data_IF_710068534671
#
_entry.id   IF_710068534671
#
_cell.length_a   1.000
_cell.length_b   1.000
_cell.length_c   1.000
_cell.angle_alpha   90.00
_cell.angle_beta   90.00
_cell.angle_gamma   90.00
#
_symmetry.space_group_name_H-M   'P 1'
#
loop_
_entity.id
_entity.type
_entity.pdbx_description
1 polymer ?
#
# COMPACT_ATOMS: atom_id res chain seq x y z
N UNK A 1 3.78 -64.44 62.92
CA UNK A 1 4.57 -64.35 61.89
C UNK A 1 3.69 -63.01 61.07
N UNK A 2 3.17 -61.94 61.92
CA UNK A 2 2.83 -60.93 60.43
C UNK A 2 3.46 -60.59 59.36
N UNK A 3 2.52 -60.36 58.47
CA UNK A 3 3.26 -59.87 57.30
C UNK A 3 3.07 -58.71 56.78
N UNK A 4 3.06 -57.76 56.72
CA UNK A 4 2.06 -56.31 56.88
C UNK A 4 2.79 -55.64 55.21
N UNK A 5 1.54 -56.14 54.33
CA UNK A 5 1.55 -55.08 53.09
C UNK A 5 1.51 -53.51 52.91
N UNK A 6 2.20 -53.03 52.85
CA UNK A 6 2.12 -51.72 52.43
C UNK A 6 1.87 -51.53 50.67
N UNK A 7 0.81 -51.05 51.16
CA UNK A 7 -0.31 -49.85 49.73
C UNK A 7 0.60 -48.88 49.35
N UNK A 8 1.22 -48.66 48.48
CA UNK A 8 1.88 -47.35 48.18
C UNK A 8 0.56 -46.68 46.80
N UNK A 9 -0.12 -45.88 47.53
CA UNK A 9 -0.89 -45.00 46.08
C UNK A 9 -0.36 -43.91 45.57
N UNK A 10 -0.09 -43.90 44.62
CA UNK A 10 0.86 -42.76 43.02
C UNK A 10 -0.39 -42.22 42.87
N UNK A 11 -0.30 -40.93 43.41
CA UNK A 11 -1.13 -39.68 42.85
C UNK A 11 -0.85 -39.11 41.68
N UNK A 12 -1.96 -39.38 40.95
CA UNK A 12 -1.71 -39.02 39.55
C UNK A 12 -2.11 -37.49 39.34
N UNK A 13 -1.16 -36.19 39.23
CA UNK A 13 -1.57 -35.07 38.98
C UNK A 13 -2.28 -34.95 37.83
N UNK A 14 -3.39 -34.56 37.37
CA UNK A 14 -3.36 -34.26 35.98
C UNK A 14 -3.02 -32.92 35.74
N UNK A 15 -2.11 -32.63 35.02
CA UNK A 15 -1.98 -31.46 34.35
C UNK A 15 -2.69 -31.01 32.94
N UNK A 16 -4.06 -30.19 33.81
CA UNK A 16 -5.10 -29.53 32.89
C UNK A 16 -4.22 -28.15 32.03
N UNK A 17 -3.96 -28.65 31.15
CA UNK A 17 -3.71 -27.81 29.56
C UNK A 17 -5.20 -26.75 29.26
N UNK A 18 -4.26 -25.71 29.95
CA UNK A 18 -5.76 -24.70 30.14
C UNK A 18 -5.66 -23.59 28.48
N UNK A 19 -6.33 -24.69 27.83
CA UNK A 19 -6.58 -23.66 26.09
C UNK A 19 -7.20 -22.64 26.40
N UNK A 20 -6.07 -21.60 26.56
CA UNK A 20 -7.09 -20.35 26.56
C UNK A 20 -7.50 -19.70 25.00
N UNK A 21 -8.94 -20.03 24.77
CA UNK A 21 -9.95 -19.18 24.20
C UNK A 21 -9.63 -18.02 24.15
N UNK A 22 -8.82 -17.35 23.17
CA UNK A 22 -8.84 -16.15 22.76
C UNK A 22 -10.35 -15.79 22.70
N UNK A 23 -11.00 -15.43 23.36
CA UNK A 23 -12.56 -15.05 23.00
C UNK A 23 -12.15 -13.76 22.17
N UNK A 24 -12.85 -13.72 20.72
CA UNK A 24 -13.34 -13.10 20.09
C UNK A 24 -13.79 -11.25 21.20
N UNK A 25 -12.93 -10.59 21.21
CA UNK A 25 -13.98 -9.38 22.21
C UNK A 25 -14.77 -8.59 21.23
N UNK A 26 -15.94 -8.35 21.72
CA UNK A 26 -16.89 -7.92 20.87
C UNK A 26 -16.53 -6.28 20.57
N UNK A 27 -16.48 -5.90 19.41
CA UNK A 27 -15.58 -4.37 19.45
C UNK A 27 -16.79 -3.74 20.46
N UNK A 28 -16.38 -2.52 20.92
CA UNK A 28 -17.34 -1.16 20.98
C UNK A 28 -18.30 -0.60 19.44
N UNK A 29 -19.28 -0.10 20.22
CA UNK A 29 -20.53 0.38 18.98
C UNK A 29 -19.43 1.81 18.23
N UNK A 30 -18.53 2.53 19.33
CA UNK A 30 -17.93 3.86 18.84
C UNK A 30 -16.67 3.01 18.08
N UNK A 31 -16.09 1.85 18.23
CA UNK A 31 -14.71 1.59 17.87
C UNK A 31 -15.40 0.75 16.78
N UNK A 32 -16.41 0.21 16.63
CA UNK A 32 -17.19 -0.23 15.11
C UNK A 32 -17.31 0.76 13.97
N UNK A 33 -18.14 2.20 14.58
CA UNK A 33 -18.64 3.46 13.96
C UNK A 33 -17.25 3.87 13.19
N UNK A 34 -15.96 3.94 14.17
CA UNK A 34 -14.79 4.01 13.48
C UNK A 34 -14.01 3.68 12.31
N UNK A 35 -14.30 2.31 12.24
CA UNK A 35 -13.42 1.54 11.46
C UNK A 35 -14.38 1.17 10.20
N UNK A 36 -16.33 1.17 10.38
CA UNK A 36 -17.00 1.55 9.24
C UNK A 36 -16.77 2.90 8.25
N UNK A 37 -16.47 3.94 9.50
CA UNK A 37 -16.19 5.35 8.50
C UNK A 37 -14.81 5.23 7.98
N UNK A 38 -13.55 4.75 8.49
CA UNK A 38 -12.98 4.86 7.78
C UNK A 38 -12.69 4.43 6.29
N UNK A 39 -13.26 2.59 6.40
CA UNK A 39 -13.35 1.82 5.05
C UNK A 39 -14.25 2.76 3.83
N UNK A 40 -15.40 3.64 4.60
CA UNK A 40 -15.82 4.18 3.60
C UNK A 40 -15.03 5.53 3.09
N UNK A 41 -14.36 5.78 3.98
CA UNK A 41 -13.30 7.19 3.51
C UNK A 41 -12.56 6.65 2.31
N UNK A 42 -11.98 5.53 2.55
CA UNK A 42 -10.98 4.66 1.72
C UNK A 42 -11.34 4.20 0.58
N UNK A 43 -12.44 3.78 0.55
CA UNK A 43 -13.51 3.48 -0.50
C UNK A 43 -13.58 4.75 -1.87
N UNK A 44 -14.33 6.11 -1.13
CA UNK A 44 -14.07 7.03 -1.33
C UNK A 44 -12.63 7.56 -1.92
N UNK A 45 -11.88 7.95 -1.80
CA UNK A 45 -10.64 7.99 -1.79
C UNK A 45 -10.03 6.66 -3.01
N UNK A 46 -10.41 5.90 -3.34
CA UNK A 46 -10.40 4.99 -4.77
C UNK A 46 -11.22 5.22 -5.23
N UNK A 47 -12.04 5.58 -5.59
CA UNK A 47 -13.00 6.02 -6.90
C UNK A 47 -12.99 7.50 -6.89
N UNK A 48 -12.15 8.47 -6.12
CA UNK A 48 -11.85 9.67 -6.87
C UNK A 48 -11.66 9.80 -8.16
N UNK A 49 -12.27 10.86 -9.10
CA UNK A 49 -11.84 11.06 -10.31
C UNK A 49 -10.50 10.77 -10.63
N UNK A 50 -9.47 11.08 -9.70
CA UNK A 50 -7.85 11.28 -9.85
C UNK A 50 -7.63 10.27 -9.15
N UNK A 51 -8.64 9.22 -8.18
CA UNK A 51 -7.35 7.76 -7.55
C UNK A 51 -6.82 7.13 -8.09
N UNK A 52 -6.49 6.13 -7.03
CA UNK A 52 -5.74 4.89 -8.17
C UNK A 52 -6.93 4.23 -8.62
N UNK A 53 -8.10 4.20 -8.99
CA UNK A 53 -8.96 3.45 -9.80
C UNK A 53 -9.36 4.24 -10.98
N UNK A 54 -8.53 4.95 -11.23
CA UNK A 54 -8.50 6.26 -12.43
C UNK A 54 -7.13 5.53 -13.77
N UNK A 55 -6.03 4.83 -13.00
CA UNK A 55 -4.98 4.68 -13.87
C UNK A 55 -5.40 3.54 -14.59
N UNK A 56 -4.81 4.14 -16.28
CA UNK A 56 -5.16 3.35 -17.58
C UNK A 56 -3.59 2.88 -18.52
N UNK A 57 -2.59 3.51 -17.64
CA UNK A 57 -1.29 3.55 -18.61
C UNK A 57 -0.29 3.89 -16.81
N UNK A 58 0.89 3.14 -17.68
CA UNK A 58 2.51 3.55 -17.19
C UNK A 58 3.62 3.37 -18.06
N UNK A 59 4.05 4.46 -18.50
CA UNK A 59 4.64 4.24 -19.68
C UNK A 59 6.08 5.08 -19.69
N UNK A 60 7.06 4.13 -19.82
CA UNK A 60 8.85 4.03 -19.50
C UNK A 60 9.39 5.14 -20.24
N UNK A 61 10.10 6.50 -20.51
CA UNK A 61 10.44 7.11 -21.34
C UNK A 61 11.89 6.24 -21.33
N UNK A 62 12.32 7.20 -22.62
CA UNK A 62 13.61 6.69 -22.88
C UNK A 62 14.27 7.83 -22.59
N UNK A 63 15.44 8.07 -22.61
CA UNK A 63 16.91 9.41 -22.72
C UNK A 63 16.36 10.18 -24.51
N UNK A 64 16.54 11.36 -24.31
CA UNK A 64 16.05 12.17 -25.55
C UNK A 64 14.34 11.82 -25.49
N UNK A 65 14.36 12.40 -26.78
CA UNK A 65 12.55 12.59 -27.38
C UNK A 65 11.90 11.53 -27.43
N UNK A 66 10.79 11.51 -26.79
CA UNK A 66 10.09 10.63 -26.80
C UNK A 66 7.99 11.22 -27.15
N UNK A 67 7.92 10.82 -28.46
CA UNK A 67 6.64 11.35 -29.24
C UNK A 67 5.64 10.71 -28.32
N UNK A 68 4.38 11.26 -27.98
CA UNK A 68 3.30 10.94 -27.29
C UNK A 68 2.20 11.02 -28.17
N UNK A 69 1.31 10.23 -27.65
CA UNK A 69 -0.29 10.40 -28.44
C UNK A 69 -0.85 8.87 -28.84
N UNK A 70 -2.38 9.01 -29.13
CA UNK A 70 -3.30 7.62 -29.09
C UNK A 70 -2.37 7.05 -30.37
N UNK A 71 -1.98 7.61 -31.74
CA UNK A 71 -1.49 6.91 -32.79
C UNK A 71 -0.47 5.66 -32.34
N UNK A 72 -0.59 4.56 -33.45
CA UNK A 72 0.77 3.93 -33.05
C UNK A 72 2.21 4.17 -33.30
N UNK A 73 2.13 5.16 -34.08
CA UNK A 73 3.95 6.14 -34.67
C UNK A 73 4.29 6.62 -33.19
N UNK A 74 3.22 6.79 -32.65
CA UNK A 74 3.99 7.57 -30.84
C UNK A 74 4.92 6.44 -30.35
N UNK A 75 6.14 7.08 -29.63
CA UNK A 75 6.87 6.25 -28.76
C UNK A 75 6.06 5.88 -28.15
N UNK A 76 5.19 6.87 -27.00
CA UNK A 76 3.83 6.38 -25.98
C UNK A 76 3.22 6.51 -26.62
N UNK A 77 2.46 4.83 -26.73
CA UNK A 77 1.27 5.01 -27.69
C UNK A 77 0.13 4.97 -26.32
N UNK A 78 -0.49 6.16 -26.39
CA UNK A 78 -1.91 6.71 -24.93
C UNK A 78 -3.10 5.43 -25.42
N UNK A 79 -3.64 5.10 -24.60
CA UNK A 79 -4.63 4.83 -24.41
C UNK A 79 -6.27 5.43 -25.21
N UNK A 80 -5.89 6.55 -25.13
CA UNK A 80 -7.04 7.87 -24.86
C UNK A 80 -5.89 8.83 -25.17
N UNK A 81 -6.69 9.78 -26.18
CA UNK A 81 -6.27 11.14 -26.62
C UNK A 81 -6.11 11.73 -27.56
N UNK A 82 -5.44 12.66 -27.69
CA UNK A 82 -4.85 13.08 -29.64
C UNK A 82 -4.13 12.09 -30.05
N UNK A 83 -4.65 11.62 -31.69
CA UNK A 83 -3.37 10.78 -32.36
C UNK A 83 -2.22 11.38 -32.23
N UNK A 84 -1.55 12.52 -31.93
CA UNK A 84 -0.29 13.30 -31.49
C UNK A 84 -0.38 14.50 -30.67
N UNK A 85 -0.31 14.12 -29.38
CA UNK A 85 -0.77 15.12 -28.37
C UNK A 85 0.63 16.04 -28.24
N UNK A 86 1.98 15.50 -28.38
CA UNK A 86 3.22 16.04 -28.25
C UNK A 86 4.88 14.99 -28.23
N UNK A 87 5.60 15.88 -27.65
CA UNK A 87 6.40 15.04 -27.51
C UNK A 87 6.96 15.65 -25.67
N UNK A 88 7.74 14.61 -25.27
CA UNK A 88 8.64 14.87 -23.90
C UNK A 88 10.00 14.56 -24.13
N UNK A 89 10.82 15.84 -23.54
CA UNK A 89 12.58 15.53 -23.96
C UNK A 89 12.57 14.85 -22.54
N UNK A 90 13.25 14.28 -22.24
CA UNK A 90 13.98 13.85 -21.09
C UNK A 90 15.67 14.18 -21.43
N UNK A 91 16.23 14.79 -20.62
CA UNK A 91 17.39 15.18 -20.82
C UNK A 91 18.07 15.49 -19.28
N UNK A 92 19.56 15.15 -19.39
CA UNK A 92 19.86 15.24 -17.58
C UNK A 92 19.01 15.07 -16.63
N UNK A 93 18.42 13.92 -16.25
CA UNK A 93 17.05 13.76 -15.57
C UNK A 93 15.95 14.80 -14.69
N UNK A 94 15.93 15.36 -16.05
CA UNK A 94 14.51 16.44 -16.26
C UNK A 94 13.96 15.92 -17.70
N UNK A 95 12.82 16.00 -17.61
CA UNK A 95 11.52 15.85 -18.17
C UNK A 95 10.56 17.35 -18.96
N UNK A 96 10.98 17.82 -20.09
CA UNK A 96 9.80 18.51 -20.82
C UNK A 96 9.06 18.40 -21.67
N UNK A 97 7.57 18.65 -21.45
CA UNK A 97 6.75 18.23 -22.44
C UNK A 97 6.88 19.71 -23.50
N UNK A 98 6.62 19.38 -24.76
CA UNK A 98 5.71 20.66 -25.93
C UNK A 98 4.89 19.32 -26.49
N UNK A 99 3.56 20.41 -26.61
CA UNK A 99 2.26 19.78 -26.79
C UNK A 99 2.33 20.22 -28.52
N UNK A 100 1.81 19.42 -29.48
CA UNK A 100 1.44 19.73 -30.31
C UNK A 100 0.62 21.11 -30.82
N UNK A 101 0.50 21.42 -31.57
CA UNK A 101 -0.32 23.10 -31.23
C UNK A 101 -1.88 22.85 -31.76
N UNK A 102 -2.21 21.52 -32.42
CA UNK A 102 -3.04 21.10 -32.89
C UNK A 102 -3.76 20.33 -31.63
N UNK A 103 -2.93 19.79 -30.32
CA UNK A 103 -3.53 19.10 -29.36
C UNK A 103 -4.79 19.84 -28.65
N UNK A 104 -5.97 19.60 -28.84
CA UNK A 104 -6.83 19.85 -27.42
C UNK A 104 -6.56 19.44 -25.73
N UNK A 105 -5.16 20.06 -25.69
CA UNK A 105 -4.30 19.67 -24.04
C UNK A 105 -4.31 20.53 -23.40
N UNK A 106 -4.22 20.93 -22.03
CA UNK A 106 -3.70 21.62 -21.05
C UNK A 106 -2.22 21.16 -20.28
N UNK A 107 -1.85 22.48 -19.97
CA UNK A 107 -0.38 22.05 -18.83
C UNK A 107 -1.32 22.46 -17.50
N UNK A 108 -1.30 22.11 -16.28
CA UNK A 108 -1.77 22.41 -15.03
C UNK A 108 -2.88 23.08 -15.40
N UNK A 109 -3.90 22.81 -16.07
CA UNK A 109 -5.38 23.64 -16.29
C UNK A 109 -5.40 24.69 -17.14
N UNK A 110 -3.88 25.28 -18.27
CA UNK A 110 -3.89 26.49 -18.88
C UNK A 110 -3.18 25.70 -20.07
N UNK A 111 -3.74 26.56 -21.35
CA UNK A 111 -3.90 26.34 -22.52
C UNK A 111 -1.64 27.06 -22.37
N UNK A 112 -0.94 26.17 -22.98
CA UNK A 112 0.66 26.59 -23.11
C UNK A 112 1.06 25.29 -23.72
N UNK A 113 2.03 25.75 -24.55
CA UNK A 113 2.95 25.26 -25.86
C UNK A 113 3.86 24.02 -24.80
N UNK A 114 4.40 24.50 -24.00
CA UNK A 114 5.70 23.75 -23.29
C UNK A 114 6.24 23.68 -21.74
N UNK A 115 6.34 22.92 -20.95
CA UNK A 115 6.51 23.27 -19.90
C UNK A 115 7.52 22.15 -19.29
N UNK A 116 8.10 21.93 -17.93
CA UNK A 116 8.98 21.15 -17.33
C UNK A 116 8.09 20.43 -16.97
N UNK A 117 8.41 19.26 -16.64
CA UNK A 117 7.26 18.21 -15.90
C UNK A 117 8.10 17.76 -14.99
N UNK A 118 7.06 18.47 -13.56
CA UNK A 118 7.65 18.30 -12.04
C UNK A 118 7.20 16.74 -11.62
N UNK A 119 8.15 16.30 -11.67
CA UNK A 119 7.61 14.37 -11.04
C UNK A 119 6.78 14.13 -9.52
N UNK A 120 6.40 13.44 -9.67
CA UNK A 120 5.65 12.78 -7.57
C UNK A 120 6.39 13.30 -6.84
N UNK A 121 7.73 13.36 -6.81
CA UNK A 121 8.37 13.44 -5.67
C UNK A 121 8.21 15.36 -5.33
N UNK A 122 7.33 15.97 -5.93
CA UNK A 122 6.90 17.23 -5.78
C UNK A 122 5.46 17.12 -5.09
N UNK A 123 5.03 17.97 -4.08
CA UNK A 123 3.59 18.52 -3.59
C UNK A 123 2.43 18.52 -4.35
N UNK A 124 3.11 19.21 -5.75
CA UNK A 124 1.99 19.22 -6.97
C UNK A 124 3.10 19.05 -8.03
N UNK A 125 3.10 17.89 -8.65
CA UNK A 125 3.34 17.31 -9.42
C UNK A 125 2.87 17.78 -10.95
N UNK A 126 3.59 18.26 -12.14
CA UNK A 126 2.89 18.84 -13.46
C UNK A 126 2.08 17.94 -13.73
N UNK A 127 1.08 18.35 -14.29
CA UNK A 127 -0.33 17.55 -15.04
C UNK A 127 -0.80 17.81 -16.21
N UNK A 128 -0.31 17.18 -17.13
CA UNK A 128 -0.78 17.37 -18.88
C UNK A 128 -1.93 16.51 -18.60
N UNK A 129 -3.26 17.61 -19.23
CA UNK A 129 -4.83 17.48 -19.02
C UNK A 129 -5.55 17.27 -20.81
N UNK A 130 -5.93 16.34 -21.17
CA UNK A 130 -6.92 16.09 -22.54
C UNK A 130 -7.59 15.07 -22.30
N UNK A 131 -9.49 15.69 -22.77
CA UNK A 131 -10.40 15.20 -22.82
C UNK A 131 -10.83 14.49 -21.13
N UNK A 132 -11.00 13.46 -20.68
CA UNK A 132 -11.23 12.81 -19.41
C UNK A 132 -9.79 12.36 -18.65
N UNK A 133 -8.81 12.42 -19.32
CA UNK A 133 -7.46 11.85 -19.19
C UNK A 133 -6.22 12.69 -18.96
N UNK A 134 -5.78 12.23 -17.97
CA UNK A 134 -4.65 13.44 -17.56
C UNK A 134 -3.15 12.16 -17.73
N UNK A 135 -1.84 12.84 -17.64
CA UNK A 135 -0.93 12.16 -16.67
C UNK A 135 0.11 13.31 -15.94
N UNK A 136 0.81 12.39 -15.25
CA UNK A 136 2.30 12.89 -14.58
C UNK A 136 3.40 12.34 -14.66
N UNK A 137 4.51 12.44 -14.77
CA UNK A 137 5.87 12.05 -14.38
C UNK A 137 5.97 11.43 -13.25
N UNK A 138 6.52 10.09 -13.41
CA UNK A 138 6.80 9.49 -11.90
C UNK A 138 8.42 9.72 -12.04
N UNK A 139 8.84 9.15 -11.11
CA UNK A 139 10.39 8.93 -10.97
C UNK A 139 10.63 7.94 -10.08
N UNK A 140 11.09 6.78 -10.29
CA UNK A 140 11.67 5.44 -9.47
C UNK A 140 13.12 4.89 -10.16
N UNK A 141 13.86 5.30 -9.08
CA UNK A 141 15.43 5.47 -8.82
C UNK A 141 15.76 5.96 -10.18
N UNK A 142 15.20 6.86 -11.17
CA UNK A 142 16.35 7.74 -12.08
C UNK A 142 15.39 7.10 -13.19
N UNK A 143 14.73 6.77 -13.12
CA UNK A 143 13.80 5.78 -14.19
C UNK A 143 12.71 6.84 -14.41
N UNK A 144 12.30 7.39 -15.17
CA UNK A 144 11.02 8.48 -15.70
C UNK A 144 9.75 7.76 -16.41
N UNK A 145 8.77 8.30 -15.87
CA UNK A 145 7.55 7.40 -16.58
C UNK A 145 6.01 8.31 -16.09
N UNK A 146 5.65 7.91 -17.96
CA UNK A 146 4.46 9.22 -17.80
C UNK A 146 3.38 8.01 -16.85
N UNK A 147 2.87 8.39 -16.16
CA UNK A 147 1.51 7.73 -15.33
C UNK A 147 0.04 8.12 -15.79
N UNK A 148 -0.44 7.80 -16.46
CA UNK A 148 -1.85 7.99 -16.86
C UNK A 148 -3.16 7.52 -16.44
N UNK A 149 -3.80 8.28 -16.19
CA UNK A 149 -5.20 8.82 -15.47
C UNK A 149 -6.44 8.92 -16.60
N UNK A 150 -7.56 8.33 -16.28
CA UNK A 150 -8.81 8.85 -16.55
C UNK A 150 -10.09 8.15 -15.96
N UNK A 151 -10.77 9.99 -15.50
CA UNK A 151 -11.97 9.84 -14.74
C UNK A 151 -12.78 8.70 -15.32
N UNK A 152 -12.67 8.30 -16.57
CA UNK A 152 -13.92 7.38 -16.90
C UNK A 152 -13.01 6.12 -17.04
N UNK A 153 -12.13 5.94 -16.39
CA UNK A 153 -12.04 4.54 -16.32
C UNK A 153 -12.55 3.16 -15.90
N UNK A 154 -12.78 2.13 -16.68
CA UNK A 154 -13.41 0.76 -16.39
C UNK A 154 -13.22 0.31 -15.18
N UNK A 155 -11.85 0.23 -14.42
CA UNK A 155 -11.77 -0.13 -13.15
C UNK A 155 -12.28 0.79 -11.99
N UNK A 156 -12.50 1.95 -12.37
CA UNK A 156 -13.37 3.22 -11.35
C UNK A 156 -14.63 3.00 -11.49
N UNK A 157 -15.04 3.17 -12.67
CA UNK A 157 -17.00 3.27 -12.93
C UNK A 157 -17.41 1.81 -12.93
N UNK A 158 -16.69 0.58 -12.93
CA UNK A 158 -17.13 -0.78 -12.59
C UNK A 158 -16.59 -1.59 -11.01
N UNK A 159 -16.12 -0.60 -10.09
CA UNK A 159 -15.26 -1.26 -9.31
C UNK A 159 -16.59 -1.63 -7.99
N UNK A 160 -16.13 -2.98 -7.79
CA UNK A 160 -17.14 -3.84 -6.84
C UNK A 160 -16.76 -4.03 -5.80
N UNK A 161 -16.49 -2.76 -5.35
CA UNK A 161 -16.14 -2.70 -3.54
C UNK A 161 -15.66 -2.96 -3.01
N UNK A 162 -15.13 -3.13 -1.55
CA UNK A 162 -13.84 -4.44 -1.26
C UNK A 162 -14.75 -4.69 -0.27
N UNK A 163 -13.89 -6.16 -0.07
CA UNK A 163 -14.52 -7.10 1.03
C UNK A 163 -13.53 -6.94 2.41
N UNK A 164 -14.11 -6.92 3.15
CA UNK A 164 -13.46 -6.81 4.20
C UNK A 164 -13.84 -8.26 5.73
N UNK A 165 -12.75 -8.54 6.29
CA UNK A 165 -12.92 -9.48 7.35
C UNK A 165 -13.40 -8.78 8.37
N UNK A 166 -14.88 -9.25 9.04
CA UNK A 166 -15.11 -8.75 10.30
C UNK A 166 -14.36 -7.84 10.73
N UNK A 167 -15.25 -6.75 11.48
CA UNK A 167 -14.19 -6.15 13.24
C UNK A 167 -14.21 -6.60 14.01
N UNK A 168 -12.81 -6.93 14.46
CA UNK A 168 -12.59 -7.63 15.98
C UNK A 168 -11.17 -6.67 16.81
N UNK A 169 -11.83 -6.32 17.74
CA UNK A 169 -11.07 -5.21 18.65
C UNK A 169 -10.13 -6.41 19.05
N UNK A 170 -9.33 -7.86 19.14
CA UNK A 170 -8.22 -8.32 19.30
C UNK A 170 -7.57 -7.90 18.21
N UNK A 171 -7.57 -7.82 16.89
CA UNK A 171 -6.80 -7.10 15.87
C UNK A 171 -6.54 -5.77 16.21
N UNK A 172 -6.88 -5.14 17.34
CA UNK A 172 -6.36 -3.62 17.37
C UNK A 172 -5.69 -3.77 18.62
N UNK A 173 -4.00 -3.81 18.21
CA UNK A 173 -2.91 -4.09 19.26
C UNK A 173 -2.05 -3.37 20.11
N UNK A 174 -1.58 -3.27 21.14
CA UNK A 174 -0.49 -2.34 21.91
C UNK A 174 0.49 -3.12 21.84
N UNK A 175 1.45 -2.36 20.86
CA UNK A 175 2.69 -3.24 20.37
C UNK A 175 3.69 -1.74 21.62
N UNK A 176 4.54 -2.67 21.92
CA UNK A 176 6.14 -2.37 22.63
C UNK A 176 6.91 -1.71 21.76
N UNK A 177 7.25 -0.32 21.61
CA UNK A 177 8.10 0.29 20.70
C UNK A 177 9.80 0.01 21.33
N UNK A 178 10.43 -0.49 20.48
CA UNK A 178 11.78 -0.27 20.56
C UNK A 178 12.42 0.23 19.92
N UNK A 179 13.00 1.70 20.15
CA UNK A 179 13.59 2.34 19.32
C UNK A 179 15.00 1.83 18.90
N UNK A 180 15.55 2.33 17.54
CA UNK A 180 16.73 2.44 17.47
C UNK A 180 17.48 3.96 16.94
N UNK A 181 18.76 3.38 17.71
CA UNK A 181 19.83 4.78 17.87
C UNK A 181 20.81 4.49 17.32
N UNK A 182 21.54 5.00 16.17
CA UNK A 182 20.32 5.76 15.33
C UNK A 182 19.50 4.76 14.56
N UNK A 183 18.51 5.28 13.78
CA UNK A 183 17.48 4.74 13.08
C UNK A 183 18.18 3.73 11.89
N UNK A 184 17.58 2.29 11.61
CA UNK A 184 17.69 1.83 10.63
C UNK A 184 17.67 2.28 8.97
N UNK A 185 18.04 1.40 8.14
CA UNK A 185 18.02 0.94 7.06
C UNK A 185 17.19 -0.06 6.36
N UNK A 186 15.90 -0.55 5.98
CA UNK A 186 15.46 -1.15 5.12
C UNK A 186 15.58 -1.24 3.44
N UNK A 187 15.90 -2.48 3.38
CA UNK A 187 15.55 -2.60 1.73
C UNK A 187 14.39 -3.03 1.43
N UNK A 188 13.38 -2.30 0.77
CA UNK A 188 12.13 -2.69 0.67
C UNK A 188 12.42 -2.85 -0.96
N UNK A 189 12.21 -4.17 -1.32
CA UNK A 189 11.70 -4.66 -2.62
C UNK A 189 10.42 -4.43 -3.47
N UNK A 190 10.25 -3.57 -4.51
CA UNK A 190 9.11 -3.26 -5.52
C UNK A 190 8.40 -4.21 -6.10
N UNK A 191 7.71 -4.21 -6.98
CA UNK A 191 6.61 -4.71 -8.05
C UNK A 191 7.78 -4.18 -9.10
N UNK A 192 8.38 -3.17 -9.65
CA UNK A 192 9.53 -2.78 -10.75
C UNK A 192 10.80 -4.34 -10.65
N UNK A 193 11.01 -5.13 -9.38
CA UNK A 193 12.29 -5.20 -9.26
C UNK A 193 13.39 -4.44 -9.22
N UNK A 194 13.15 -3.54 -8.60
CA UNK A 194 14.08 -2.50 -7.96
C UNK A 194 13.95 -2.35 -6.28
N UNK A 195 14.73 -1.84 -5.87
CA UNK A 195 14.93 -1.74 -4.15
C UNK A 195 14.55 -0.29 -3.64
N UNK A 196 14.19 -0.10 -2.55
CA UNK A 196 14.03 1.09 -1.71
C UNK A 196 14.49 1.22 -1.08
N UNK A 197 15.34 2.18 -0.53
CA UNK A 197 16.11 2.46 1.04
C UNK A 197 15.07 3.35 1.89
N UNK A 198 14.51 2.57 2.71
CA UNK A 198 13.82 3.58 3.16
C UNK A 198 14.05 3.59 5.39
N UNK A 199 14.42 4.68 5.92
CA UNK A 199 14.23 5.08 7.28
C UNK A 199 13.11 3.98 8.20
N UNK A 200 13.75 2.89 9.19
CA UNK A 200 13.34 2.35 9.96
C UNK A 200 13.46 3.07 11.66
N UNK A 201 12.44 3.97 12.39
CA UNK A 201 12.80 4.67 13.30
C UNK A 201 12.97 3.29 14.38
N UNK A 202 12.89 2.51 14.67
CA UNK A 202 12.48 1.23 15.39
C UNK A 202 11.73 0.02 15.34
N UNK A 203 11.25 -0.82 15.95
CA UNK A 203 10.50 -1.81 16.60
C UNK A 203 9.29 -2.31 17.49
N UNK A 204 8.08 -2.67 16.42
CA UNK A 204 7.02 -2.91 17.12
C UNK A 204 6.86 -4.29 17.74
N UNK A 205 6.75 -4.55 18.63
CA UNK A 205 6.58 -5.83 19.85
C UNK A 205 5.09 -5.98 20.06
N UNK A 206 4.83 -7.09 19.90
CA UNK A 206 3.44 -7.12 19.88
C UNK A 206 3.00 -8.82 20.75
N UNK A 207 2.10 -9.13 21.41
CA UNK A 207 1.45 -10.10 21.11
C UNK A 207 -0.03 -10.51 21.11
N UNK A 208 0.18 -11.79 20.27
CA UNK A 208 -1.46 -12.19 19.82
C UNK A 208 -1.74 -13.61 19.67
N UNK A 209 -2.59 -14.00 20.40
CA UNK A 209 -2.69 -15.53 20.52
C UNK A 209 -1.75 -16.14 21.08
N UNK A 210 -1.05 -15.64 21.97
CA UNK A 210 0.23 -16.18 23.30
C UNK A 210 1.29 -16.19 22.59
N UNK A 211 1.38 -15.71 20.83
CA UNK A 211 2.92 -15.64 20.90
C UNK A 211 3.27 -14.34 20.50
N UNK A 212 4.64 -13.99 20.63
CA UNK A 212 5.24 -12.57 20.20
C UNK A 212 5.68 -12.44 18.91
N UNK A 213 5.28 -11.40 17.80
CA UNK A 213 5.85 -10.48 17.22
C UNK A 213 6.37 -9.71 17.04
N UNK A 214 6.59 -9.49 15.58
CA UNK A 214 7.67 -8.17 15.66
C UNK A 214 7.40 -7.27 14.24
N UNK A 215 7.27 -6.21 13.90
CA UNK A 215 7.25 -5.40 12.86
C UNK A 215 8.23 -4.41 12.53
N UNK A 216 8.68 -3.98 11.68
CA UNK A 216 9.67 -3.37 11.31
C UNK A 216 8.71 -1.99 10.51
N UNK A 217 8.15 -0.93 11.09
CA UNK A 217 7.66 -0.20 10.21
C UNK A 217 8.54 1.35 9.75
N UNK A 218 8.23 1.53 8.49
CA UNK A 218 9.04 2.71 8.27
C UNK A 218 8.43 4.08 7.99
N UNK A 219 9.46 5.12 7.84
CA UNK A 219 8.81 6.47 7.66
C UNK A 219 9.00 6.86 5.97
N UNK A 220 8.18 6.90 5.34
CA UNK A 220 7.91 7.84 4.02
C UNK A 220 8.91 8.89 3.58
N UNK A 221 8.83 10.04 5.06
CA UNK A 221 9.70 11.02 4.87
C UNK A 221 9.99 11.12 6.23
N UNK A 222 11.07 12.35 6.30
CA UNK A 222 12.14 12.78 7.39
C UNK A 222 11.00 13.25 8.97
N UNK A 223 10.13 13.93 8.25
CA UNK A 223 9.02 14.50 9.23
C UNK A 223 7.79 13.49 9.01
N UNK A 224 7.55 12.72 8.63
CA UNK A 224 6.43 12.20 8.80
C UNK A 224 5.72 12.03 9.97
N UNK A 225 4.59 12.15 10.30
CA UNK A 225 3.42 12.42 11.31
C UNK A 225 2.56 10.45 11.89
N UNK A 226 3.21 9.91 10.93
CA UNK A 226 3.02 8.24 10.82
C UNK A 226 4.33 7.19 10.50
N UNK A 227 4.01 6.11 11.25
CA UNK A 227 4.65 5.34 10.50
C UNK A 227 3.93 4.54 9.53
N UNK A 228 4.75 3.82 9.04
CA UNK A 228 4.18 2.89 8.14
C UNK A 228 4.19 1.35 8.09
N UNK A 229 3.38 0.21 7.87
CA UNK A 229 3.56 -0.87 8.14
C UNK A 229 3.28 -1.37 6.31
N UNK A 230 4.72 -1.77 6.14
CA UNK A 230 4.88 -2.99 4.61
C UNK A 230 4.32 -4.60 5.12
N UNK A 231 3.49 -5.19 5.33
CA UNK A 231 3.71 -6.30 5.62
C UNK A 231 2.81 -7.63 4.56
N UNK A 232 3.19 -8.74 4.95
CA UNK A 232 2.14 -9.91 4.74
C UNK A 232 2.37 -10.64 5.51
N UNK A 233 1.41 -12.05 5.93
CA UNK A 233 1.00 -12.44 6.75
C UNK A 233 0.78 -14.16 5.92
N UNK A 234 0.25 -15.02 6.88
CA UNK A 234 -0.21 -16.49 6.40
C UNK A 234 -1.83 -16.81 5.99
N UNK A 235 -2.55 -15.41 5.73
CA UNK A 235 -3.69 -15.16 4.75
C UNK A 235 -3.10 -14.76 3.39
N UNK A 236 -2.01 -14.50 3.29
CA UNK A 236 -1.20 -13.70 1.71
C UNK A 236 -1.28 -14.52 0.52
N UNK A 237 -1.97 -14.28 -0.34
CA UNK A 237 -2.37 -14.86 -1.62
C UNK A 237 -3.61 -16.04 -1.37
N UNK A 238 -4.03 -15.73 -0.74
CA UNK A 238 -4.95 -16.50 -0.60
C UNK A 238 -6.32 -16.04 -0.34
N UNK A 239 -6.77 -15.46 0.92
CA UNK A 239 -7.99 -14.52 1.12
C UNK A 239 -7.22 -13.00 1.34
N UNK A 240 -6.47 -12.58 1.37
CA UNK A 240 -5.71 -11.44 1.41
C UNK A 240 -4.70 -11.17 -0.15
N UNK A 241 -4.32 -10.01 -0.69
CA UNK A 241 -3.75 -9.60 -1.76
C UNK A 241 -1.91 -10.29 -1.30
N UNK A 242 -1.61 -11.13 -2.64
CA UNK A 242 -0.73 -11.79 -1.92
C UNK A 242 0.78 -11.02 -2.09
N UNK A 243 1.08 -9.62 -2.62
CA UNK A 243 2.05 -8.97 -2.15
C UNK A 243 2.76 -8.43 -1.05
N UNK A 244 1.64 -7.49 -0.84
CA UNK A 244 1.97 -6.94 0.78
C UNK A 244 0.27 -6.83 1.22
N UNK A 245 0.20 -6.36 2.61
CA UNK A 245 -1.18 -5.06 2.84
C UNK A 245 -0.33 -3.76 3.51
N UNK A 246 -0.59 -2.97 3.55
CA UNK A 246 -0.52 -1.50 4.19
C UNK A 246 -1.12 -1.10 5.22
N UNK A 247 -0.33 -0.59 6.17
CA UNK A 247 -0.83 -0.25 7.57
C UNK A 247 -0.36 1.20 8.07
N UNK A 248 -0.90 2.33 8.40
CA UNK A 248 -0.37 3.47 8.74
C UNK A 248 -0.83 3.27 10.69
N UNK A 249 -0.02 3.71 11.19
CA UNK A 249 -0.22 3.93 12.92
C UNK A 249 0.50 5.29 12.87
N UNK A 250 -0.09 6.07 14.20
CA UNK A 250 0.04 6.90 15.05
C UNK A 250 1.83 6.90 15.29
N UNK A 251 2.72 7.89 15.34
CA UNK A 251 4.24 7.74 15.88
C UNK A 251 3.73 7.23 17.46
N UNK A 252 5.08 6.55 17.84
CA UNK A 252 5.22 5.93 19.25
C UNK A 252 5.38 6.93 20.18
N UNK A 253 4.33 6.58 21.26
CA UNK A 253 4.26 7.57 22.32
C UNK A 253 4.67 6.73 23.84
N UNK A 254 5.17 7.16 24.63
CA UNK A 254 5.61 6.76 25.63
C UNK A 254 5.94 4.86 25.85
N UNK A 255 6.84 4.67 24.43
CA UNK A 255 7.14 3.60 24.63
C UNK A 255 6.68 2.15 24.24
N UNK A 256 5.21 3.25 23.38
CA UNK A 256 3.91 2.45 22.76
C UNK A 256 3.59 2.87 21.58
N UNK A 257 3.03 1.60 20.64
CA UNK A 257 2.27 1.80 19.42
C UNK A 257 1.38 0.89 19.28
N UNK A 258 0.21 1.95 18.88
CA UNK A 258 -1.16 1.12 18.68
C UNK A 258 -1.11 0.73 17.06
N UNK A 259 -1.18 -0.76 16.79
CA UNK A 259 -0.98 -1.51 15.17
C UNK A 259 -2.93 -1.81 15.22
N UNK A 260 -3.61 -1.42 14.20
CA UNK A 260 -5.02 -1.20 13.99
C UNK A 260 -4.92 -2.25 12.96
N UNK A 261 -5.08 -3.54 13.10
CA UNK A 261 -5.02 -4.60 11.60
C UNK A 261 -5.70 -4.61 10.94
N UNK A 262 -7.53 -3.95 11.84
CA UNK A 262 -9.08 -3.76 11.19
C UNK A 262 -8.90 -3.17 9.71
N UNK A 263 -7.49 -1.73 9.87
CA UNK A 263 -7.60 -0.69 8.90
C UNK A 263 -6.65 -1.76 8.51
N UNK A 264 -5.69 -2.88 8.15
CA UNK A 264 -5.00 -3.37 7.09
C UNK A 264 -5.63 -3.19 5.34
N UNK A 265 -4.73 -2.35 4.64
CA UNK A 265 -5.50 -2.91 3.05
C UNK A 265 -4.76 -2.92 2.24
N UNK A 266 -5.30 -3.13 1.21
CA UNK A 266 -4.89 -3.44 -0.10
C UNK A 266 -3.42 -2.71 -0.85
N UNK A 267 -2.57 -2.96 -1.30
CA UNK A 267 -1.75 -1.34 -1.95
C UNK A 267 -2.56 -1.49 -3.75
N UNK A 268 -2.39 0.05 -4.12
CA UNK A 268 -2.87 0.18 -5.37
C UNK A 268 -2.53 -0.84 -6.70
N UNK A 269 -1.73 -2.12 -5.78
CA UNK A 269 -1.01 -2.60 -7.45
C UNK A 269 -2.42 -4.08 -7.31
N UNK A 270 -3.10 -3.83 -6.56
CA UNK A 270 -3.96 -5.09 -5.84
C UNK A 270 -5.27 -4.61 -6.94
N UNK A 271 -5.72 -3.36 -7.24
CA UNK A 271 -6.31 -3.08 -8.41
C UNK A 271 -6.00 -2.64 -9.58
N UNK A 272 -4.61 -2.11 -10.20
CA UNK A 272 -4.37 -1.81 -11.25
C UNK A 272 -3.04 -2.17 -11.13
N UNK A 273 -3.21 -2.85 -12.75
CA UNK A 273 -1.07 -3.14 -12.73
C UNK A 273 -0.30 -1.47 -13.32
N UNK A 274 -0.72 -0.66 -13.16
CA UNK A 274 -0.04 0.46 -13.73
C UNK A 274 0.38 1.24 -12.40
N UNK A 275 1.01 0.32 -10.66
CA UNK A 275 1.21 1.32 -9.54
C UNK A 275 2.56 0.53 -9.61
N UNK A 276 3.67 1.25 -8.64
CA UNK A 276 4.66 0.65 -8.53
C UNK A 276 5.36 0.61 -7.06
N UNK A 277 4.21 0.09 -6.14
CA UNK A 277 3.77 -1.01 -5.33
C UNK A 277 5.49 -1.37 -4.74
N UNK A 278 5.66 -1.28 -3.21
CA UNK A 278 6.65 -1.95 -2.24
C UNK A 278 5.94 -3.06 -2.14
N UNK A 279 6.98 -4.33 -1.67
CA UNK A 279 6.70 -5.81 -1.54
C UNK A 279 6.66 -5.94 0.20
N UNK A 280 6.76 -6.74 0.75
CA UNK A 280 6.18 -7.15 2.09
C UNK A 280 7.82 -7.77 2.28
N UNK A 281 8.60 -7.06 2.99
CA UNK A 281 10.14 -6.68 3.28
C UNK A 281 10.30 -9.06 4.02
N UNK A 282 11.16 -9.57 3.87
CA UNK A 282 11.01 -10.94 4.66
C UNK A 282 11.30 -10.72 6.17
N UNK A 283 11.56 -9.36 6.81
CA UNK A 283 10.95 -9.01 8.38
C UNK A 283 10.09 -8.88 9.07
N UNK A 284 8.89 -8.66 7.86
CA UNK A 284 7.40 -8.09 8.11
C UNK A 284 6.57 -9.37 7.33
N UNK A 285 7.16 -10.18 7.02
CA UNK A 285 6.16 -11.85 7.06
C UNK A 285 5.84 -12.17 8.28
N UNK A 286 4.70 -12.14 8.42
CA UNK A 286 4.12 -13.00 10.14
C UNK A 286 4.36 -14.24 9.60
N UNK A 287 4.16 -15.27 10.49
CA UNK A 287 3.99 -16.35 10.77
C UNK A 287 2.66 -16.50 11.81
N UNK A 288 1.51 -15.45 11.13
CA UNK A 288 0.14 -15.59 12.02
C UNK A 288 -0.84 -15.46 10.63
N UNK A 289 -1.76 -15.89 10.61
CA UNK A 289 -3.29 -15.27 10.09
C UNK A 289 -3.68 -14.20 10.31
N UNK A 290 -3.45 -12.67 10.14
CA UNK A 290 -4.36 -11.54 10.45
C UNK A 290 -5.60 -11.75 9.36
N UNK A 291 -6.60 -12.20 10.18
CA UNK A 291 -7.61 -11.89 9.73
C UNK A 291 -8.64 -10.85 10.24
N UNK A 292 -8.03 -9.48 9.81
CA UNK A 292 -8.14 -8.31 9.83
C UNK A 292 -8.16 -7.45 8.61
N UNK A 293 -9.15 -6.50 8.47
CA UNK A 293 -8.78 -5.47 7.36
C UNK A 293 -9.48 -5.76 6.28
N UNK A 294 -9.00 -5.26 4.88
CA UNK A 294 -9.62 -5.85 3.59
C UNK A 294 -8.75 -7.33 3.39
N UNK A 295 -9.85 -8.03 2.26
CA UNK A 295 -9.46 -9.09 1.61
C UNK A 295 -9.23 -9.12 0.34
N UNK A 296 -8.66 -9.74 0.05
CA UNK A 296 -8.66 -10.13 -2.09
C UNK A 296 -8.97 -9.54 -2.50
N UNK A 297 -8.86 -8.30 -3.57
CA UNK A 297 -9.77 -7.41 -4.44
C UNK A 297 -10.09 -8.42 -5.60
N UNK A 298 -11.71 -8.77 -5.41
CA UNK A 298 -12.59 -9.51 -6.64
C UNK A 298 -12.34 -9.20 -8.08
N UNK A 299 -12.33 -7.93 -8.10
CA UNK A 299 -12.84 -7.11 -9.51
C UNK A 299 -11.29 -7.00 -9.90
N UNK A 300 -10.15 -7.48 -9.86
CA UNK A 300 -9.03 -7.41 -10.45
C UNK A 300 -8.73 -8.31 -10.87
N UNK A 301 -8.22 -8.83 -11.99
CA UNK A 301 -7.35 -9.82 -13.47
C UNK A 301 -6.07 -9.89 -13.22
N UNK A 302 -5.22 -9.86 -11.79
CA UNK A 302 -3.88 -9.70 -11.85
C UNK A 302 -3.43 -10.69 -10.98
#
# INVERSE_FOLDING_TARGET
>A
MLKTSLLLAASFAGVQLMSANVESSKPSADYTKQIETWRAQRVERLKAPNGWLSLIGLHWLKEGRNTVGSAKDNDVVLLKGPTHLGAVDVKDGKATIELDAKADATIDGKKAKSSELLDDSHEKPTTVAFGTASFYLIDRNGKKGLRVKDSNAETRTHFVGIDNFPIDASWRVEAKWEPFTPAHSLEIPTVLGTVDKMTVPGKAVFTHGGKTYELLPVLEEADAKEVWFIFADRTSGKETYGAARFLYADLPKDGKLVIDFNKAYNPPCAFTPYATCPLAPPENRLDLAVTAGEKKYRGGSH
#
